data_IF_901188262061
#
_entry.id   IF_901188262061
#
_cell.length_a   1.000
_cell.length_b   1.000
_cell.length_c   1.000
_cell.angle_alpha   90.00
_cell.angle_beta   90.00
_cell.angle_gamma   90.00
#
_symmetry.space_group_name_H-M   'P 1'
#
loop_
_entity.id
_entity.type
_entity.pdbx_description
1 polymer ?
#
# COMPACT_ATOMS: atom_id res chain seq x y z
N UNK A 1 -7.64 -4.16 -16.82
CA UNK A 1 -7.44 -2.86 -16.85
C UNK A 1 -5.74 -3.06 -17.28
N UNK A 2 -5.02 -2.59 -17.83
CA UNK A 2 -3.62 -1.98 -17.69
C UNK A 2 -3.58 -0.77 -16.95
N UNK A 3 -2.71 -1.12 -15.75
CA UNK A 3 -2.24 0.02 -15.05
C UNK A 3 -1.10 0.70 -15.76
N UNK A 4 -1.47 2.06 -15.53
CA UNK A 4 -0.55 2.96 -16.35
C UNK A 4 0.14 3.32 -15.17
N UNK A 5 1.88 3.50 -15.17
CA UNK A 5 2.53 3.73 -14.39
C UNK A 5 3.36 4.59 -14.93
N UNK A 6 4.26 5.69 -14.05
CA UNK A 6 6.13 5.92 -14.68
C UNK A 6 6.46 5.90 -13.20
N UNK A 7 7.24 5.23 -13.54
CA UNK A 7 8.47 4.93 -12.26
C UNK A 7 9.71 4.89 -12.57
N UNK A 8 10.63 4.49 -12.02
CA UNK A 8 11.93 4.68 -12.33
C UNK A 8 12.30 3.63 -13.02
N UNK A 9 12.21 2.36 -12.37
CA UNK A 9 12.83 0.88 -12.62
C UNK A 9 11.62 -0.02 -12.09
N UNK A 10 11.15 -0.95 -13.11
CA UNK A 10 9.98 -2.07 -12.27
C UNK A 10 10.58 -3.14 -11.76
N UNK A 11 12.01 -3.20 -12.06
CA UNK A 11 12.98 -4.40 -12.15
C UNK A 11 13.28 -4.23 -10.45
N UNK A 12 13.21 -3.51 -9.48
CA UNK A 12 13.14 -3.32 -8.00
C UNK A 12 11.88 -3.89 -7.77
N UNK A 13 10.66 -3.92 -8.19
CA UNK A 13 9.69 -4.41 -7.58
C UNK A 13 9.91 -5.71 -6.39
N UNK A 14 10.44 -6.84 -6.85
CA UNK A 14 11.01 -7.69 -5.91
C UNK A 14 11.73 -7.24 -4.53
N UNK A 15 12.87 -6.26 -4.47
CA UNK A 15 13.44 -5.90 -3.53
C UNK A 15 12.13 -5.01 -2.25
N UNK A 16 11.82 -3.95 -3.50
CA UNK A 16 10.56 -3.12 -2.54
C UNK A 16 9.68 -4.03 -1.68
N UNK A 17 9.39 -4.87 -2.31
CA UNK A 17 8.14 -6.41 -1.41
C UNK A 17 8.70 -7.06 -0.25
N UNK A 18 10.39 -6.82 -0.18
CA UNK A 18 10.89 -7.44 0.48
C UNK A 18 10.96 -6.24 1.78
N UNK A 19 11.27 -5.16 1.84
CA UNK A 19 11.39 -3.69 2.17
C UNK A 19 9.67 -3.43 2.93
N UNK A 20 8.99 -3.73 2.01
CA UNK A 20 7.34 -3.46 2.85
C UNK A 20 6.89 -4.59 3.79
N UNK A 21 7.51 -5.45 3.22
CA UNK A 21 7.00 -7.17 4.46
C UNK A 21 7.95 -6.22 5.94
N UNK A 22 8.88 -5.79 5.76
CA UNK A 22 9.75 -5.58 7.14
C UNK A 22 8.93 -4.60 7.54
N UNK A 23 8.16 -3.48 6.48
CA UNK A 23 7.84 -2.39 7.44
C UNK A 23 6.66 -2.54 7.75
N UNK A 24 5.82 -3.46 7.45
CA UNK A 24 4.41 -3.97 8.04
C UNK A 24 4.84 -4.14 9.62
N UNK A 25 5.80 -4.91 9.90
CA UNK A 25 6.06 -5.53 11.30
C UNK A 25 6.18 -4.40 12.17
N UNK A 26 6.48 -3.02 11.50
CA UNK A 26 6.94 -1.34 12.73
C UNK A 26 5.65 -1.11 12.12
N UNK A 27 4.44 -0.86 11.48
CA UNK A 27 3.33 -0.47 10.95
C UNK A 27 2.23 -1.27 12.24
N UNK A 28 1.85 -1.35 13.16
CA UNK A 28 0.80 -1.84 13.83
C UNK A 28 -0.38 -1.44 13.41
N UNK A 29 -0.52 0.01 13.61
CA UNK A 29 -1.92 0.53 13.34
C UNK A 29 -2.48 0.58 12.24
N UNK A 30 -1.67 0.26 11.30
CA UNK A 30 -1.99 0.06 9.92
C UNK A 30 -2.37 -1.28 9.36
N UNK A 31 -1.95 -2.41 10.31
CA UNK A 31 -1.87 -3.81 10.26
C UNK A 31 -3.61 -3.94 11.13
N UNK A 32 -3.39 -3.50 12.03
CA UNK A 32 -4.92 -3.65 13.01
C UNK A 32 -6.13 -3.31 12.02
N UNK A 33 -5.86 -1.95 11.43
CA UNK A 33 -7.57 -1.25 10.63
C UNK A 33 -7.10 -2.05 9.39
N UNK A 34 -6.22 -3.04 8.93
CA UNK A 34 -6.31 -4.38 7.62
C UNK A 34 -7.29 -5.27 8.33
N UNK A 35 -6.79 -5.43 9.38
CA UNK A 35 -7.52 -6.70 10.42
C UNK A 35 -9.09 -6.36 10.59
N UNK A 36 -9.32 -4.98 11.06
CA UNK A 36 -10.70 -4.90 11.77
C UNK A 36 -11.85 -4.47 10.46
N UNK A 37 -11.07 -4.01 8.96
CA UNK A 37 -12.03 -3.34 7.72
C UNK A 37 -11.95 -4.65 7.02
N UNK A 38 -11.45 -6.00 7.15
CA UNK A 38 -11.22 -6.85 6.26
C UNK A 38 -12.60 -7.15 5.20
N UNK A 39 -13.52 -7.47 6.41
CA UNK A 39 -15.18 -8.11 5.78
C UNK A 39 -15.69 -6.96 5.63
N UNK A 40 -15.63 -5.81 6.06
CA UNK A 40 -16.52 -4.55 5.92
C UNK A 40 -16.26 -3.72 4.55
N UNK A 41 -14.98 -3.77 4.25
CA UNK A 41 -14.51 -2.76 3.00
C UNK A 41 -15.06 -1.31 2.94
N UNK A 42 -15.05 -0.91 3.99
CA UNK A 42 -16.08 0.57 3.91
C UNK A 42 -15.36 1.48 2.89
N UNK A 43 -13.95 0.93 2.48
CA UNK A 43 -13.70 2.43 1.31
C UNK A 43 -14.10 1.49 -0.43
N UNK A 44 -15.01 0.37 -0.43
CA UNK A 44 -15.52 -0.03 -1.94
C UNK A 44 -16.14 1.05 -2.52
N UNK A 45 -15.42 1.21 -3.73
CA UNK A 45 -15.83 2.21 -4.86
C UNK A 45 -15.70 3.67 -4.70
N UNK A 46 -14.29 3.93 -3.62
CA UNK A 46 -14.06 5.15 -3.53
C UNK A 46 -12.65 5.56 -4.20
N UNK A 47 -12.66 6.76 -5.15
CA UNK A 47 -11.43 6.81 -6.13
C UNK A 47 -10.52 8.12 -5.00
N UNK A 48 -9.19 7.22 -4.39
CA UNK A 48 -8.69 8.23 -4.11
C UNK A 48 -7.00 8.52 -4.72
N UNK A 49 -7.08 10.18 -4.41
CA UNK A 49 -5.77 10.55 -5.54
C UNK A 49 -4.93 11.31 -4.02
N UNK A 50 -3.31 10.12 -4.33
CA UNK A 50 -2.54 10.90 -3.35
C UNK A 50 -1.55 11.51 -3.74
N UNK A 51 -0.72 12.54 -3.04
CA UNK A 51 0.08 13.16 -3.11
C UNK A 51 1.05 13.83 -1.62
N UNK A 52 1.74 12.33 -1.73
CA UNK A 52 2.73 12.36 -0.54
C UNK A 52 3.96 11.32 -1.15
N UNK A 53 4.68 11.96 -0.24
CA UNK A 53 6.67 10.83 -0.28
C UNK A 53 6.05 9.55 -0.76
N UNK A 54 6.46 8.71 -1.54
CA UNK A 54 6.33 7.79 -2.55
C UNK A 54 6.94 6.77 -1.86
N UNK A 55 7.67 6.48 -0.12
CA UNK A 55 8.20 5.47 0.24
C UNK A 55 8.01 4.06 0.70
N UNK A 56 8.70 3.48 1.35
CA UNK A 56 8.06 1.68 1.67
C UNK A 56 6.77 2.29 2.62
N UNK A 57 6.67 2.69 3.63
CA UNK A 57 5.72 3.81 4.72
C UNK A 57 4.50 3.68 3.90
N UNK A 58 4.85 4.45 2.83
CA UNK A 58 3.77 5.06 2.13
C UNK A 58 2.83 3.82 0.88
N UNK A 59 3.92 2.88 0.80
CA UNK A 59 3.00 1.08 0.08
C UNK A 59 2.50 0.42 0.60
N UNK A 60 3.16 0.89 2.01
CA UNK A 60 1.94 0.16 3.07
C UNK A 60 0.57 0.70 3.40
N UNK A 61 0.55 2.02 3.68
CA UNK A 61 -0.28 2.99 3.38
C UNK A 61 -1.54 2.18 2.39
N UNK A 62 -1.01 2.47 0.85
CA UNK A 62 -1.60 2.33 -0.25
C UNK A 62 -2.51 0.88 -0.37
N UNK A 63 -1.87 -0.28 0.25
CA UNK A 63 -2.04 -1.63 0.80
C UNK A 63 -3.15 -1.52 1.48
N UNK A 64 -3.22 -0.55 2.44
CA UNK A 64 -4.38 -0.97 3.71
C UNK A 64 -5.43 -0.29 2.89
N UNK A 65 -5.66 1.02 1.80
CA UNK A 65 -6.56 1.32 1.72
C UNK A 65 -7.26 0.32 0.15
N UNK A 66 -6.65 -0.56 -0.60
CA UNK A 66 -7.01 -0.95 -1.54
C UNK A 66 -7.96 -2.19 -0.99
#
# INVERSE_FOLDING_TARGET
>A
MTVDYKVADISLADWGRKEIAIAETEMPGLMALRDEYAAERPLAGARVTGCLHMTIQTAVLIETLT
#
